data_IF_260849667866
#
_entry.id   IF_260849667866
#
_cell.length_a   1.000
_cell.length_b   1.000
_cell.length_c   1.000
_cell.angle_alpha   90.00
_cell.angle_beta   90.00
_cell.angle_gamma   90.00
#
_symmetry.space_group_name_H-M   'P 1'
#
loop_
_entity.id
_entity.type
_entity.pdbx_description
1 polymer ?
#
# COMPACT_ATOMS: atom_id res chain seq x y z
N UNK A 1 -7.39 12.09 73.78
CA UNK A 1 -7.54 11.52 72.22
C UNK A 1 -7.28 12.60 71.38
N UNK A 2 -5.83 12.60 71.26
CA UNK A 2 -5.46 13.56 70.09
C UNK A 2 -5.50 12.55 69.21
N UNK A 3 -6.23 13.18 67.88
CA UNK A 3 -5.82 12.61 66.55
C UNK A 3 -5.36 13.68 65.28
N UNK A 4 -3.60 13.77 65.37
CA UNK A 4 -3.08 14.57 64.30
C UNK A 4 -3.73 14.36 62.93
N UNK A 5 -4.10 14.95 62.29
CA UNK A 5 -4.36 15.37 60.58
C UNK A 5 -3.15 15.61 59.83
N UNK A 6 -3.02 14.24 59.22
CA UNK A 6 -1.67 14.36 58.00
C UNK A 6 -2.34 15.34 57.13
N UNK A 7 -1.86 16.95 56.77
CA UNK A 7 -1.63 16.96 55.10
C UNK A 7 -0.90 16.39 54.47
N UNK A 8 -0.94 16.12 53.46
CA UNK A 8 0.00 15.38 52.15
C UNK A 8 -0.25 16.66 51.06
N UNK A 9 0.79 17.07 50.69
CA UNK A 9 0.85 18.04 49.17
C UNK A 9 0.84 17.65 48.26
N UNK A 10 -0.47 17.85 47.17
CA UNK A 10 -0.37 17.59 46.00
C UNK A 10 0.16 18.13 45.04
N UNK A 11 1.13 17.29 44.47
CA UNK A 11 2.62 17.65 43.71
C UNK A 11 1.31 17.78 42.10
N UNK A 12 1.38 18.84 41.82
CA UNK A 12 0.60 19.28 40.15
C UNK A 12 1.86 18.99 39.56
N UNK A 13 1.79 17.68 38.78
CA UNK A 13 2.65 17.31 37.87
C UNK A 13 1.60 17.91 36.28
N UNK A 14 2.62 19.06 35.99
CA UNK A 14 2.31 19.61 34.76
C UNK A 14 2.53 18.91 33.46
N UNK A 15 1.38 17.96 32.95
CA UNK A 15 1.67 17.93 31.56
C UNK A 15 2.14 18.74 30.22
N UNK A 16 3.22 18.82 30.33
CA UNK A 16 3.29 19.87 28.89
C UNK A 16 2.32 19.09 27.73
N UNK A 17 2.07 20.11 27.28
CA UNK A 17 0.95 19.78 26.08
C UNK A 17 1.78 20.29 25.07
N UNK A 18 1.91 19.68 24.10
CA UNK A 18 2.89 19.91 23.03
C UNK A 18 1.83 21.08 22.37
N UNK A 19 2.14 22.32 22.00
CA UNK A 19 1.78 23.28 21.06
C UNK A 19 1.46 22.68 19.70
N UNK A 20 0.51 22.73 19.36
CA UNK A 20 -0.27 22.30 17.95
C UNK A 20 0.47 23.39 17.25
N UNK A 21 1.02 23.07 16.57
CA UNK A 21 1.93 24.55 15.58
C UNK A 21 0.66 25.16 14.60
N UNK A 22 0.31 26.56 15.51
CA UNK A 22 -0.70 26.84 15.14
C UNK A 22 -0.97 28.18 14.17
N UNK A 23 0.34 27.58 13.37
CA UNK A 23 0.59 28.23 11.72
C UNK A 23 0.26 27.68 10.64
N UNK A 24 -0.16 26.05 10.70
CA UNK A 24 -0.56 25.54 9.72
C UNK A 24 -1.53 26.28 8.71
N UNK A 25 -1.28 26.38 7.79
CA UNK A 25 -2.47 27.09 6.57
C UNK A 25 -3.26 25.57 6.45
N UNK A 26 -4.72 25.43 6.80
CA UNK A 26 -5.64 24.56 6.33
C UNK A 26 -5.69 24.13 4.93
N UNK A 27 -5.26 23.16 4.65
CA UNK A 27 -5.03 22.41 3.52
C UNK A 27 -6.21 22.93 2.04
N UNK A 28 -5.58 23.65 1.64
CA UNK A 28 -6.36 24.19 0.28
C UNK A 28 -6.70 23.21 -0.84
N UNK A 29 -7.83 22.77 -1.32
CA UNK A 29 -7.91 22.37 -2.74
C UNK A 29 -6.93 22.33 -3.42
N UNK A 30 -6.53 20.50 -4.00
CA UNK A 30 -5.45 20.66 -4.91
C UNK A 30 -4.15 21.53 -4.60
N UNK A 31 -3.71 21.51 -3.21
CA UNK A 31 -2.52 22.52 -3.20
C UNK A 31 -1.61 21.40 -2.11
N UNK A 32 -0.46 22.12 -1.98
CA UNK A 32 0.72 20.86 -1.33
C UNK A 32 0.65 21.58 0.33
N UNK A 33 0.41 20.34 0.98
CA UNK A 33 -0.20 20.32 2.13
C UNK A 33 1.14 19.32 3.24
N UNK A 34 1.06 18.89 4.62
CA UNK A 34 2.20 18.43 4.96
C UNK A 34 0.98 17.50 6.42
N UNK A 35 1.01 16.09 5.96
CA UNK A 35 0.43 15.64 7.08
C UNK A 35 -1.04 16.00 7.70
N UNK A 36 -1.96 15.80 6.05
CA UNK A 36 -3.27 16.36 6.32
C UNK A 36 -4.54 15.34 7.00
N UNK A 37 -4.99 15.13 8.01
CA UNK A 37 -5.10 14.19 8.51
C UNK A 37 -6.64 13.61 7.59
N UNK A 38 -6.17 12.45 7.02
CA UNK A 38 -7.96 11.66 6.56
C UNK A 38 -8.91 11.30 7.76
N UNK A 39 -8.39 10.56 8.36
CA UNK A 39 -8.95 10.36 10.33
C UNK A 39 -7.92 9.81 10.99
N UNK A 40 -8.33 9.82 12.32
CA UNK A 40 -7.93 9.86 13.55
C UNK A 40 -7.93 8.61 13.61
N UNK A 41 -7.61 7.63 14.72
CA UNK A 41 -7.88 6.35 15.12
C UNK A 41 -8.49 6.48 16.24
N UNK A 42 -9.11 5.47 16.76
CA UNK A 42 -10.15 5.75 18.04
C UNK A 42 -9.54 4.55 18.75
N UNK A 43 -9.83 4.74 20.34
CA UNK A 43 -9.71 3.51 21.13
C UNK A 43 -7.99 2.79 21.36
N UNK A 44 -8.58 1.61 20.93
CA UNK A 44 -7.02 0.34 20.18
C UNK A 44 -6.50 0.68 19.18
N UNK A 45 -6.88 1.87 18.19
CA UNK A 45 -6.94 1.05 16.29
C UNK A 45 -5.80 1.91 16.49
N UNK A 46 -4.99 1.07 15.40
CA UNK A 46 -3.95 1.80 14.60
C UNK A 46 -4.28 1.45 13.23
N UNK A 47 -4.32 2.74 12.35
CA UNK A 47 -4.40 2.43 10.69
C UNK A 47 -3.26 1.90 10.13
N UNK A 48 -2.89 1.23 9.49
CA UNK A 48 -1.71 0.83 8.62
C UNK A 48 -2.28 0.34 7.14
N UNK A 49 -1.41 0.08 6.09
CA UNK A 49 -1.28 -0.28 4.83
C UNK A 49 -2.63 0.22 3.70
N UNK A 50 -2.32 1.70 3.72
CA UNK A 50 -2.96 2.54 3.13
C UNK A 50 -3.56 2.40 1.50
N UNK A 51 -4.38 2.34 1.14
CA UNK A 51 -4.47 2.39 -0.75
C UNK A 51 -6.08 3.21 -1.01
N UNK A 52 -5.42 3.35 -2.16
CA UNK A 52 -6.42 5.06 -2.96
C UNK A 52 -6.97 4.48 -4.19
N UNK A 53 -7.93 5.13 -4.73
CA UNK A 53 -8.02 4.80 -6.30
C UNK A 53 -8.81 6.25 -6.96
N UNK A 54 -8.28 6.98 -7.68
CA UNK A 54 -8.86 8.04 -8.59
C UNK A 54 -9.43 8.07 -9.65
N UNK A 55 -11.12 8.43 -9.61
CA UNK A 55 -12.02 8.31 -10.35
C UNK A 55 -11.73 9.41 -11.74
N UNK A 56 -11.93 9.24 -12.55
CA UNK A 56 -11.76 10.19 -13.98
C UNK A 56 -12.34 11.89 -13.47
N UNK A 57 -13.63 11.99 -13.08
CA UNK A 57 -13.54 12.91 -12.45
C UNK A 57 -12.79 14.04 -11.26
N UNK A 58 -11.92 12.63 -10.52
CA UNK A 58 -10.61 13.62 -9.90
C UNK A 58 -11.13 13.20 -8.28
N UNK A 59 -12.09 12.67 -7.98
CA UNK A 59 -12.39 12.12 -6.82
C UNK A 59 -11.65 11.03 -6.82
N UNK A 60 -11.10 11.06 -5.16
CA UNK A 60 -9.99 9.87 -4.49
C UNK A 60 -10.97 9.46 -3.90
N UNK A 61 -10.85 8.01 -3.20
CA UNK A 61 -11.41 7.34 -2.85
C UNK A 61 -10.17 6.48 -2.16
N UNK A 62 -10.21 6.35 -0.52
CA UNK A 62 -9.03 6.10 0.15
C UNK A 62 -9.76 4.98 1.26
N UNK A 63 -8.68 4.05 2.17
CA UNK A 63 -9.13 2.78 3.09
C UNK A 63 -7.72 2.51 3.20
N UNK A 64 -7.78 1.90 4.42
CA UNK A 64 -6.41 1.15 5.46
C UNK A 64 -7.26 -0.23 5.65
N UNK A 65 -5.92 -0.97 6.38
CA UNK A 65 -5.98 -1.66 7.64
C UNK A 65 -6.58 -0.65 8.90
N UNK A 66 -7.48 -1.59 10.09
CA UNK A 66 -7.52 -1.32 11.24
C UNK A 66 -7.14 -2.40 12.19
N UNK A 67 -5.56 -2.05 12.75
CA UNK A 67 -5.25 -3.26 13.81
C UNK A 67 -6.19 -2.54 14.92
N UNK A 68 -7.04 -3.47 15.96
CA UNK A 68 -7.34 -2.99 17.15
C UNK A 68 -8.55 -3.26 17.12
N UNK A 69 -9.34 -3.23 16.21
CA UNK A 69 -10.98 -2.85 15.81
C UNK A 69 -11.51 -4.02 16.65
N UNK A 70 -12.91 -3.29 17.28
CA UNK A 70 -13.50 -3.82 17.49
C UNK A 70 -15.32 -4.79 16.99
N UNK A 71 -15.31 -6.37 16.94
CA UNK A 71 -16.39 -6.65 15.99
C UNK A 71 -15.77 -7.67 15.03
N UNK A 72 -16.08 -7.41 13.95
CA UNK A 72 -15.92 -8.43 12.71
C UNK A 72 -15.22 -7.23 11.72
N UNK A 73 -13.91 -7.46 11.65
CA UNK A 73 -12.37 -6.90 10.56
C UNK A 73 -13.69 -5.74 9.32
N UNK A 74 -12.93 -4.59 9.31
CA UNK A 74 -13.93 -3.97 7.76
C UNK A 74 -12.83 -3.27 7.26
N UNK A 75 -13.21 -2.57 6.20
CA UNK A 75 -12.57 -1.88 5.06
C UNK A 75 -13.15 -0.28 5.22
N UNK A 76 -12.11 0.90 5.73
CA UNK A 76 -13.57 2.34 6.51
C UNK A 76 -13.06 2.98 5.04
N UNK A 77 -14.00 3.38 4.11
CA UNK A 77 -13.82 4.47 3.03
C UNK A 77 -13.74 5.97 2.98
N UNK A 78 -13.09 6.17 2.74
CA UNK A 78 -13.03 7.76 2.59
C UNK A 78 -13.03 8.46 1.41
N UNK A 79 -13.11 9.44 1.00
CA UNK A 79 -13.41 10.00 0.11
C UNK A 79 -13.14 11.40 -0.03
N UNK A 80 -12.47 11.98 -0.68
CA UNK A 80 -12.01 13.77 -0.95
C UNK A 80 -12.36 13.78 -2.78
N UNK A 81 -12.81 14.96 -2.82
CA UNK A 81 -12.90 15.98 -3.94
C UNK A 81 -12.03 17.11 -4.09
N UNK A 82 -11.38 17.33 -3.38
CA UNK A 82 -10.24 18.95 -3.79
C UNK A 82 -8.66 18.22 -3.75
N UNK A 83 -8.66 17.14 -4.16
CA UNK A 83 -7.15 16.60 -4.06
C UNK A 83 -6.52 16.75 -2.80
N UNK A 84 -7.03 16.05 -1.46
CA UNK A 84 -6.83 15.06 -0.46
C UNK A 84 -6.58 16.63 0.64
N UNK A 85 -7.43 17.85 0.27
CA UNK A 85 -7.74 18.78 1.36
C UNK A 85 -8.65 18.57 2.38
N UNK A 86 -9.82 17.67 1.90
CA UNK A 86 -11.29 17.36 3.10
C UNK A 86 -11.41 16.15 2.30
N UNK A 87 -11.38 14.76 3.77
CA UNK A 87 -11.92 14.06 3.68
C UNK A 87 -13.32 13.53 4.66
N UNK A 88 -14.07 12.71 4.03
CA UNK A 88 -15.36 12.38 4.59
C UNK A 88 -14.73 10.63 4.71
N UNK A 89 -15.75 10.36 5.52
CA UNK A 89 -16.08 8.84 5.04
C UNK A 89 -17.35 8.75 4.97
N UNK A 90 -17.56 7.70 3.76
CA UNK A 90 -18.61 7.12 3.23
C UNK A 90 -18.92 5.91 3.20
N UNK A 91 -18.65 4.68 3.19
CA UNK A 91 -18.59 3.41 3.69
C UNK A 91 -17.95 2.51 4.19
N UNK A 92 -18.44 1.51 4.30
CA UNK A 92 -16.76 -0.02 4.77
C UNK A 92 -17.39 -1.00 3.95
N UNK A 93 -16.36 -1.60 3.70
CA UNK A 93 -16.42 -3.17 2.49
C UNK A 93 -16.30 -3.87 3.87
N UNK A 94 -17.34 -4.62 3.59
CA UNK A 94 -17.42 -5.37 5.20
C UNK A 94 -17.51 -7.20 4.45
N UNK A 95 -16.83 -8.19 5.43
CA UNK A 95 -16.62 -9.52 4.97
C UNK A 95 -18.43 -9.84 4.60
N UNK A 96 -18.55 -10.24 3.87
CA UNK A 96 -19.76 -10.92 3.86
C UNK A 96 -19.80 -12.41 3.29
N UNK A 97 -18.73 -12.60 3.06
CA UNK A 97 -19.26 -14.34 3.44
C UNK A 97 -18.63 -15.41 4.22
N UNK A 98 -17.53 -14.81 4.42
CA UNK A 98 -16.82 -15.73 5.43
C UNK A 98 -17.44 -15.98 7.02
N UNK A 99 -17.69 -14.50 6.95
CA UNK A 99 -17.98 -13.75 8.71
C UNK A 99 -16.87 -13.70 9.42
N UNK A 100 -15.06 -13.93 9.03
CA UNK A 100 -13.88 -13.77 9.60
C UNK A 100 -13.84 -12.25 9.37
N UNK A 101 -14.39 -11.69 8.87
CA UNK A 101 -13.89 -10.07 8.54
C UNK A 101 -12.60 -10.06 8.01
N UNK A 102 -12.83 -8.83 7.35
CA UNK A 102 -11.74 -8.03 5.69
C UNK A 102 -10.99 -7.91 6.85
N UNK A 103 -9.55 -8.77 6.99
CA UNK A 103 -8.55 -8.38 8.15
C UNK A 103 -7.21 -6.99 7.78
N UNK A 104 -7.17 -7.45 6.77
CA UNK A 104 -5.52 -7.17 5.93
C UNK A 104 -5.96 -6.83 4.46
N UNK A 105 -4.72 -6.05 3.97
CA UNK A 105 -4.27 -5.57 3.08
C UNK A 105 -5.15 -5.34 1.44
N UNK A 106 -6.22 -4.63 2.22
CA UNK A 106 -7.09 -3.54 1.05
C UNK A 106 -6.11 -3.63 -0.22
N UNK A 107 -7.37 -3.64 -1.28
CA UNK A 107 -7.19 -3.02 -2.25
C UNK A 107 -8.38 -2.53 -2.89
N UNK A 108 -8.14 -1.20 -4.03
CA UNK A 108 -8.77 -0.97 -4.70
C UNK A 108 -8.67 -0.58 -6.19
N UNK A 109 -9.55 -0.79 -7.29
CA UNK A 109 -9.37 -0.01 -8.50
C UNK A 109 -10.85 0.43 -9.02
N UNK A 110 -10.72 0.93 -10.11
CA UNK A 110 -11.95 1.16 -10.80
C UNK A 110 -11.34 0.52 -12.35
N UNK A 111 -13.03 -0.15 -12.96
CA UNK A 111 -13.10 -0.38 -14.17
C UNK A 111 -12.96 0.52 -15.30
N UNK A 112 -11.75 0.06 -16.03
CA UNK A 112 -12.09 1.51 -17.46
C UNK A 112 -12.59 1.18 -18.47
N UNK A 113 -13.18 -0.08 -18.31
CA UNK A 113 -13.94 -1.08 -19.68
C UNK A 113 -14.82 -1.74 -18.88
N UNK A 114 -15.60 -2.52 -19.61
CA UNK A 114 -17.03 -3.32 -19.16
C UNK A 114 -15.70 -4.70 -18.96
N UNK A 115 -15.97 -5.38 -18.09
CA UNK A 115 -15.45 -6.94 -17.89
C UNK A 115 -16.40 -7.67 -16.77
N UNK A 116 -17.29 -8.46 -18.20
CA UNK A 116 -18.58 -9.29 -17.85
C UNK A 116 -19.63 -8.78 -18.04
N UNK A 117 -20.37 -8.48 -16.50
CA UNK A 117 -21.35 -7.88 -16.36
C UNK A 117 -21.49 -6.91 -15.89
N UNK A 118 -19.78 -6.49 -15.13
CA UNK A 118 -19.93 -5.18 -14.75
C UNK A 118 -19.46 -4.26 -15.34
N UNK A 119 -19.72 -3.24 -15.05
CA UNK A 119 -19.47 -1.62 -16.61
C UNK A 119 -18.51 -0.88 -16.10
N UNK A 120 -17.94 -0.21 -17.32
CA UNK A 120 -16.81 0.58 -16.70
C UNK A 120 -17.13 2.23 -15.22
N UNK A 121 -16.24 2.46 -15.06
CA UNK A 121 -16.88 3.23 -13.33
C UNK A 121 -17.29 2.15 -12.27
N UNK A 122 -17.39 1.14 -12.53
CA UNK A 122 -17.68 0.23 -11.19
C UNK A 122 -16.57 0.24 -10.25
N UNK A 123 -16.13 0.63 -9.17
CA UNK A 123 -15.18 0.57 -8.00
C UNK A 123 -14.95 -1.33 -7.87
N UNK A 124 -14.03 -1.53 -7.41
CA UNK A 124 -13.91 -3.36 -7.01
C UNK A 124 -12.86 -2.87 -5.61
N UNK A 125 -13.11 -3.73 -4.98
CA UNK A 125 -12.36 -3.69 -3.72
C UNK A 125 -12.04 -5.12 -3.29
N UNK A 126 -10.81 -5.56 -2.53
CA UNK A 126 -10.54 -6.89 -2.27
C UNK A 126 -9.70 -6.35 -1.56
N UNK A 127 -9.36 -7.72 -0.43
CA UNK A 127 -8.49 -7.80 0.68
C UNK A 127 -8.39 -9.36 1.53
N UNK A 128 -7.63 -9.67 2.36
CA UNK A 128 -7.83 -10.90 3.04
C UNK A 128 -8.90 -10.67 4.34
N UNK A 129 -9.58 -11.61 3.54
CA UNK A 129 -10.70 -12.32 4.80
C UNK A 129 -9.98 -13.66 5.59
N UNK A 130 -9.60 -13.43 6.62
CA UNK A 130 -8.49 -14.67 7.49
C UNK A 130 -9.50 -15.22 8.57
N UNK A 131 -9.21 -16.61 9.00
CA UNK A 131 -9.23 -16.98 10.08
C UNK A 131 -7.88 -18.02 10.74
N UNK A 132 -7.84 -17.59 12.27
CA UNK A 132 -6.48 -18.23 12.87
C UNK A 132 -6.74 -19.52 13.65
N UNK A 133 -8.13 -20.13 12.81
CA UNK A 133 -8.81 -21.57 13.58
C UNK A 133 -7.98 -22.51 13.12
N UNK A 134 -7.37 -23.11 14.49
CA UNK A 134 -6.48 -24.52 13.91
C UNK A 134 -6.94 -25.65 13.19
N UNK A 135 -8.16 -25.70 12.38
CA UNK A 135 -8.55 -26.66 11.63
C UNK A 135 -9.50 -25.84 10.54
N UNK A 136 -9.61 -25.06 10.22
CA UNK A 136 -10.78 -23.97 9.79
C UNK A 136 -10.07 -22.81 9.02
N UNK A 137 -9.14 -22.68 9.34
CA UNK A 137 -8.34 -21.12 9.56
C UNK A 137 -7.66 -21.19 8.16
N UNK A 138 -8.09 -19.78 7.31
CA UNK A 138 -7.66 -19.68 5.89
C UNK A 138 -6.93 -18.50 5.85
N UNK A 139 -6.31 -18.37 4.77
CA UNK A 139 -6.62 -16.92 4.27
C UNK A 139 -7.65 -16.85 2.68
N UNK A 140 -8.31 -15.65 2.31
CA UNK A 140 -9.09 -15.68 1.70
C UNK A 140 -8.97 -14.56 1.00
N UNK A 141 -9.05 -14.17 -0.58
CA UNK A 141 -9.32 -13.20 -1.47
C UNK A 141 -10.91 -13.56 -2.30
N UNK A 142 -11.92 -12.44 -1.61
CA UNK A 142 -12.93 -12.10 -1.77
C UNK A 142 -13.15 -10.21 -3.14
N UNK A 143 -13.69 -10.66 -3.86
CA UNK A 143 -14.20 -9.69 -4.68
C UNK A 143 -15.42 -9.04 -4.52
N UNK A 144 -15.13 -7.76 -4.34
CA UNK A 144 -16.32 -7.13 -3.33
C UNK A 144 -16.75 -5.68 -4.84
N UNK A 145 -18.19 -5.07 -4.90
CA UNK A 145 -17.75 -4.52 -6.20
C UNK A 145 -18.86 -3.07 -5.81
N UNK A 146 -18.86 -2.17 -6.42
CA UNK A 146 -19.18 -0.78 -5.62
C UNK A 146 -20.45 -0.40 -7.22
N UNK A 147 -21.16 -0.06 -7.34
CA UNK A 147 -21.86 0.54 -8.52
C UNK A 147 -22.23 1.83 -8.38
N UNK A 148 -22.08 2.69 -6.87
CA UNK A 148 -22.54 3.71 -6.31
C UNK A 148 -21.70 4.80 -5.81
N UNK A 149 -20.28 4.33 -6.58
CA UNK A 149 -19.14 5.42 -5.99
C UNK A 149 -18.52 5.32 -5.04
N UNK A 150 -19.01 3.38 -4.55
CA UNK A 150 -17.84 3.06 -3.34
C UNK A 150 -18.85 3.62 -2.00
N UNK A 151 -20.28 3.70 -2.17
CA UNK A 151 -21.85 3.97 -1.19
C UNK A 151 -22.15 2.92 -0.49
N UNK A 152 -22.26 1.61 -1.39
CA UNK A 152 -22.57 0.36 -1.23
C UNK A 152 -21.57 -0.65 -1.70
N UNK A 153 -20.97 -1.99 -1.32
CA UNK A 153 -20.54 -2.93 -1.71
C UNK A 153 -21.33 -3.97 -1.77
N UNK A 154 -21.01 -5.40 -2.39
CA UNK A 154 -21.49 -6.18 -2.63
C UNK A 154 -20.65 -7.32 -3.17
N UNK A 155 -20.35 -8.42 -2.46
CA UNK A 155 -19.55 -9.44 -2.60
C UNK A 155 -20.20 -10.01 -4.52
N UNK A 156 -18.91 -10.66 -4.94
CA UNK A 156 -19.32 -10.83 -6.71
C UNK A 156 -18.51 -12.27 -6.49
N UNK A 157 -17.57 -12.56 -6.12
CA UNK A 157 -16.43 -13.90 -6.18
C UNK A 157 -16.17 -13.96 -4.96
N UNK A 158 -15.34 -15.81 -4.83
CA UNK A 158 -14.25 -15.76 -4.20
C UNK A 158 -13.31 -15.83 -5.45
N UNK A 159 -11.85 -15.55 -5.19
CA UNK A 159 -10.65 -15.22 -5.80
C UNK A 159 -9.61 -16.23 -5.30
N UNK A 160 -9.34 -16.90 -4.71
CA UNK A 160 -8.41 -17.55 -4.40
C UNK A 160 -8.10 -17.63 -2.39
N UNK A 161 -7.98 -19.04 -2.41
CA UNK A 161 -8.13 -19.66 -0.52
C UNK A 161 -6.41 -20.22 -0.86
N UNK A 162 -5.60 -19.61 0.48
CA UNK A 162 -4.67 -20.14 1.17
C UNK A 162 -4.90 -20.93 2.63
N UNK A 163 -3.69 -21.43 3.24
CA UNK A 163 -4.17 -21.76 4.30
C UNK A 163 -4.22 -20.94 5.59
N UNK A 164 -4.48 -20.45 7.10
CA UNK A 164 -4.07 -19.83 7.82
C UNK A 164 -3.38 -18.78 8.14
N UNK A 165 -3.37 -17.63 8.36
CA UNK A 165 -2.40 -16.80 8.02
C UNK A 165 -1.02 -16.89 8.56
N UNK A 166 0.42 -17.21 8.53
CA UNK A 166 1.47 -17.40 8.39
C UNK A 166 2.49 -17.42 7.45
N UNK A 167 3.41 -16.65 7.87
CA UNK A 167 4.65 -16.25 6.81
C UNK A 167 5.56 -16.97 7.21
N UNK A 168 5.59 -18.15 8.03
CA UNK A 168 6.31 -19.30 7.90
C UNK A 168 7.04 -20.42 6.58
N UNK A 169 7.85 -20.08 6.46
CA UNK A 169 8.33 -20.92 4.97
C UNK A 169 7.74 -22.44 5.48
N UNK A 170 7.14 -23.11 4.55
CA UNK A 170 6.37 -24.18 4.29
C UNK A 170 4.57 -23.65 4.86
N UNK A 171 4.81 -22.29 5.27
CA UNK A 171 2.95 -22.58 5.42
C UNK A 171 2.32 -22.32 3.60
N UNK A 172 1.19 -21.97 3.54
CA UNK A 172 0.19 -21.69 2.05
C UNK A 172 -0.37 -20.98 2.14
N UNK A 173 -0.04 -19.94 3.21
CA UNK A 173 -1.20 -18.53 2.90
C UNK A 173 -0.74 -17.92 1.51
N UNK A 174 -1.76 -16.74 1.70
CA UNK A 174 -1.62 -15.73 0.57
C UNK A 174 -1.91 -13.85 0.91
N UNK A 175 -1.34 -13.73 0.17
CA UNK A 175 -1.07 -11.63 0.82
C UNK A 175 -0.91 -10.85 0.14
N UNK A 176 -1.07 -9.70 0.09
CA UNK A 176 -0.80 -8.37 -0.55
C UNK A 176 -1.88 -8.19 -1.97
N UNK A 177 -3.47 -8.30 -1.81
CA UNK A 177 -3.40 -8.24 -3.47
C UNK A 177 -3.44 -7.08 -3.80
N UNK A 178 -3.19 -6.79 -5.10
CA UNK A 178 -3.08 -5.52 -5.98
C UNK A 178 -4.27 -5.69 -7.43
N UNK A 179 -4.79 -4.63 -7.71
CA UNK A 179 -5.52 -4.89 -8.70
C UNK A 179 -5.39 -4.34 -9.58
N UNK A 180 -5.61 -4.94 -10.99
CA UNK A 180 -5.24 -4.07 -12.22
C UNK A 180 -5.99 -4.45 -13.55
N UNK A 181 -7.18 -3.48 -13.93
CA UNK A 181 -7.79 -3.69 -15.00
C UNK A 181 -6.69 -3.82 -16.54
N UNK A 182 -6.92 -4.30 -17.11
CA UNK A 182 -6.33 -4.62 -18.12
C UNK A 182 -6.71 -5.28 -19.71
N UNK A 183 -7.02 -4.41 -20.24
CA UNK A 183 -7.68 -4.70 -21.83
C UNK A 183 -9.07 -6.46 -21.35
N UNK A 184 -10.10 -6.25 -21.22
CA UNK A 184 -11.25 -6.95 -20.74
C UNK A 184 -11.26 -7.68 -20.01
N UNK A 185 -9.89 -7.81 -18.61
CA UNK A 185 -9.93 -8.61 -17.90
C UNK A 185 -9.43 -8.01 -16.43
N UNK A 186 -9.37 -7.94 -15.50
CA UNK A 186 -8.76 -8.27 -14.29
C UNK A 186 -8.17 -8.84 -14.24
N UNK A 187 -6.54 -8.17 -13.48
CA UNK A 187 -5.83 -8.73 -13.32
C UNK A 187 -5.56 -8.99 -11.34
N UNK A 188 -5.32 -9.86 -10.52
CA UNK A 188 -4.44 -9.81 -9.58
C UNK A 188 -3.50 -10.24 -8.86
N UNK A 189 -2.78 -9.56 -8.80
CA UNK A 189 -0.94 -10.01 -8.29
C UNK A 189 -1.36 -10.26 -6.92
N UNK A 190 -0.58 -10.74 -6.10
CA UNK A 190 -0.67 -11.25 -5.03
C UNK A 190 0.71 -12.17 -4.46
N UNK A 191 1.49 -11.91 -2.98
CA UNK A 191 2.01 -12.93 -2.61
C UNK A 191 1.33 -14.44 -1.87
N UNK A 192 2.06 -15.27 -2.79
CA UNK A 192 1.73 -16.77 -2.42
C UNK A 192 2.78 -18.06 -2.13
N UNK A 193 2.36 -18.64 -0.87
CA UNK A 193 3.48 -19.80 -0.34
C UNK A 193 2.45 -20.69 -0.59
N UNK A 194 1.53 -21.13 -1.32
CA UNK A 194 0.77 -22.56 -1.92
C UNK A 194 1.98 -23.70 -2.36
N UNK A 195 3.11 -22.71 -3.03
CA UNK A 195 4.00 -23.66 -4.06
C UNK A 195 5.07 -24.01 -3.16
N UNK A 196 5.04 -25.34 -2.89
CA UNK A 196 6.15 -26.26 -2.21
C UNK A 196 7.31 -25.99 -2.78
N UNK A 197 7.85 -25.73 -3.86
CA UNK A 197 8.55 -24.84 -4.72
C UNK A 197 9.58 -23.83 -3.79
N UNK A 198 8.92 -22.97 -3.53
CA UNK A 198 9.39 -21.83 -2.74
C UNK A 198 8.61 -21.22 -1.56
N UNK A 199 9.76 -20.72 -0.78
CA UNK A 199 9.39 -20.05 0.80
C UNK A 199 7.95 -19.43 0.28
N UNK A 200 7.96 -17.95 -0.21
CA UNK A 200 6.86 -17.31 -1.31
C UNK A 200 7.00 -17.34 -2.28
N UNK A 201 6.51 -16.55 -3.24
CA UNK A 201 6.60 -16.33 -4.60
C UNK A 201 5.45 -14.99 -5.18
N UNK A 202 5.49 -14.19 -6.12
CA UNK A 202 5.03 -13.33 -6.41
C UNK A 202 4.11 -14.03 -7.78
N UNK A 203 2.76 -14.10 -7.62
CA UNK A 203 2.02 -14.59 -8.61
C UNK A 203 0.44 -13.90 -9.25
N UNK A 204 0.41 -14.23 -9.97
CA UNK A 204 -1.39 -13.10 -10.66
C UNK A 204 -2.16 -14.58 -11.33
N UNK A 205 -3.68 -14.57 -10.69
CA UNK A 205 -4.73 -14.62 -11.60
C UNK A 205 -5.41 -13.67 -12.63
N UNK A 206 -6.16 -14.07 -13.23
CA UNK A 206 -7.37 -13.09 -14.20
C UNK A 206 -8.45 -13.86 -14.16
N UNK A 207 -9.52 -12.90 -14.47
CA UNK A 207 -10.64 -12.55 -15.08
C UNK A 207 -11.60 -12.16 -15.93
N UNK A 208 -12.10 -12.39 -16.79
CA UNK A 208 -12.55 -11.60 -17.78
C UNK A 208 -13.87 -11.42 -17.48
N UNK A 209 -14.80 -12.08 -16.63
CA UNK A 209 -16.27 -11.86 -15.80
C UNK A 209 -15.99 -11.18 -14.89
N UNK A 210 -14.78 -10.89 -14.17
CA UNK A 210 -15.10 -11.42 -12.65
C UNK A 210 -15.27 -12.48 -11.67
N UNK A 211 -16.35 -13.15 -12.29
CA UNK A 211 -16.67 -14.53 -11.56
C UNK A 211 -15.55 -15.97 -11.27
N UNK A 212 -15.50 -15.78 -12.67
CA UNK A 212 -14.20 -17.37 -12.89
C UNK A 212 -12.94 -16.55 -13.03
N UNK A 213 -12.06 -17.75 -11.97
CA UNK A 213 -10.49 -17.12 -11.95
C UNK A 213 -9.75 -18.27 -12.91
N UNK A 214 -8.82 -17.21 -13.75
CA UNK A 214 -7.92 -18.33 -13.94
C UNK A 214 -7.27 -19.00 -13.91
N UNK A 215 -5.95 -20.16 -14.14
CA UNK A 215 -4.73 -20.28 -12.97
C UNK A 215 -3.41 -19.46 -12.29
N UNK A 216 -3.01 -19.93 -11.55
CA UNK A 216 -1.92 -19.33 -10.83
C UNK A 216 -0.91 -19.22 -11.83
N UNK A 217 -0.35 -17.71 -12.02
CA UNK A 217 0.57 -17.33 -12.90
C UNK A 217 1.88 -17.05 -12.73
N UNK A 218 2.97 -17.52 -12.41
CA UNK A 218 4.34 -16.86 -11.37
C UNK A 218 4.82 -15.47 -12.18
N UNK A 219 5.11 -14.69 -11.59
CA UNK A 219 5.59 -13.90 -11.81
C UNK A 219 6.92 -13.20 -11.38
N UNK A 220 7.07 -13.14 -10.00
CA UNK A 220 8.76 -13.27 -9.39
C UNK A 220 8.95 -14.64 -8.05
N UNK A 221 9.76 -15.22 -8.83
CA UNK A 221 10.18 -16.72 -8.24
C UNK A 221 11.94 -16.66 -7.99
N UNK A 222 11.99 -17.21 -7.29
CA UNK A 222 13.18 -17.43 -7.03
C UNK A 222 14.00 -18.76 -6.51
N UNK A 223 15.09 -19.19 -7.42
CA UNK A 223 15.48 -21.25 -6.79
C UNK A 223 16.10 -21.34 -5.54
N UNK A 224 16.34 -20.22 -4.63
CA UNK A 224 16.48 -20.46 -3.50
C UNK A 224 15.37 -20.51 -2.38
N UNK A 225 15.06 -21.59 -1.80
CA UNK A 225 13.57 -22.21 -1.26
C UNK A 225 13.33 -20.78 -0.35
N UNK A 226 14.32 -20.13 0.67
CA UNK A 226 14.06 -19.14 1.46
C UNK A 226 13.25 -17.69 1.43
N UNK A 227 14.08 -17.92 -0.03
CA UNK A 227 13.49 -16.24 -0.45
C UNK A 227 12.10 -16.25 -0.49
N UNK A 228 11.83 -15.05 -0.38
CA UNK A 228 10.56 -14.31 -0.09
C UNK A 228 9.92 -13.10 -0.93
N UNK A 229 10.23 -13.27 -2.30
CA UNK A 229 9.69 -12.21 -2.81
C UNK A 229 7.87 -11.98 -2.30
N UNK A 230 7.74 -10.51 -2.10
CA UNK A 230 5.97 -10.30 -2.05
C UNK A 230 5.76 -8.68 -2.33
N UNK A 231 4.56 -7.96 -1.61
CA UNK A 231 3.99 -7.49 -1.48
C UNK A 231 4.04 -6.39 -3.16
N UNK A 232 3.47 -7.08 -4.05
CA UNK A 232 3.75 -6.79 -5.53
C UNK A 232 2.24 -5.17 -5.66
N UNK A 233 3.32 -4.60 -6.39
CA UNK A 233 3.01 -3.37 -7.30
C UNK A 233 3.11 -2.70 -8.42
N UNK A 234 2.29 -2.77 -9.90
CA UNK A 234 2.29 -2.10 -10.98
C UNK A 234 2.23 -1.38 -10.81
N UNK A 235 3.25 -0.46 -12.12
CA UNK A 235 2.58 0.87 -12.96
C UNK A 235 3.07 0.39 -13.85
N UNK A 236 2.51 0.97 -15.27
CA UNK A 236 2.70 1.25 -16.40
C UNK A 236 3.59 2.54 -17.20
N UNK A 237 4.55 2.19 -17.80
CA UNK A 237 5.52 3.51 -18.19
C UNK A 237 5.23 3.46 -19.72
N UNK A 238 4.00 4.56 -19.52
CA UNK A 238 3.76 4.72 -20.97
C UNK A 238 5.05 5.44 -22.39
N UNK A 239 5.90 6.11 -22.01
CA UNK A 239 7.35 6.56 -22.80
C UNK A 239 7.74 5.31 -23.71
N UNK A 240 8.25 4.16 -22.94
CA UNK A 240 8.79 2.69 -23.33
C UNK A 240 7.69 1.55 -23.40
N UNK A 241 6.86 1.78 -23.73
CA UNK A 241 5.70 0.71 -23.34
C UNK A 241 6.11 -0.03 -22.55
N UNK A 242 6.46 0.35 -21.24
CA UNK A 242 6.89 -1.10 -20.35
C UNK A 242 5.77 -1.08 -19.16
N UNK A 243 5.60 -2.15 -18.59
CA UNK A 243 5.26 -2.53 -17.35
C UNK A 243 6.22 -2.50 -15.84
N UNK A 244 6.25 -2.00 -15.17
CA UNK A 244 6.82 -2.65 -14.16
C UNK A 244 6.42 -2.82 -12.87
N UNK A 245 6.95 -4.02 -12.14
CA UNK A 245 6.27 -4.13 -10.64
C UNK A 245 7.42 -4.01 -10.06
N UNK A 246 6.85 -3.80 -8.96
CA UNK A 246 7.79 -3.56 -7.82
C UNK A 246 7.59 -4.43 -6.80
N UNK A 247 8.49 -5.07 -6.11
CA UNK A 247 8.30 -6.07 -4.56
C UNK A 247 9.97 -6.38 -3.75
N UNK A 248 9.29 -6.73 -2.22
CA UNK A 248 10.41 -6.64 -1.35
C UNK A 248 10.97 -8.19 -1.83
N UNK A 249 12.11 -8.25 -1.14
CA UNK A 249 12.81 -9.83 -1.49
C UNK A 249 13.59 -9.99 0.16
N UNK A 250 12.77 -10.63 0.68
CA UNK A 250 13.78 -11.06 1.92
C UNK A 250 14.25 -12.29 1.38
N UNK A 251 15.72 -12.56 2.12
CA UNK A 251 16.33 -14.06 1.82
C UNK A 251 15.99 -15.03 2.61
N UNK A 252 15.30 -14.86 3.80
CA UNK A 252 14.89 -15.67 4.97
C UNK A 252 15.89 -16.14 5.85
N UNK A 253 15.41 -16.54 7.48
CA UNK A 253 16.70 -16.72 8.09
C UNK A 253 17.42 -15.78 8.61
N UNK A 254 17.38 -14.88 8.60
CA UNK A 254 17.42 -13.75 9.68
C UNK A 254 18.75 -13.22 8.44
N UNK A 255 18.82 -13.08 6.84
CA UNK A 255 19.93 -13.24 6.23
C UNK A 255 19.68 -11.83 5.35
N UNK A 256 20.31 -10.59 5.58
CA UNK A 256 20.46 -9.62 4.49
C UNK A 256 20.85 -9.39 3.16
N UNK A 257 20.72 -8.46 2.69
CA UNK A 257 21.41 -8.12 1.27
C UNK A 257 21.74 -6.61 1.07
N UNK A 258 22.15 -5.94 0.68
CA UNK A 258 22.31 -4.71 0.88
C UNK A 258 22.66 -4.05 1.90
N UNK A 259 23.10 -5.05 3.33
CA UNK A 259 22.73 -4.47 4.09
C UNK A 259 21.25 -4.18 5.02
N UNK A 260 20.36 -4.87 4.22
CA UNK A 260 18.97 -4.63 4.72
C UNK A 260 18.12 -5.81 4.41
N UNK A 261 16.89 -6.23 5.46
CA UNK A 261 16.42 -7.27 5.33
C UNK A 261 15.45 -7.47 4.02
N UNK A 262 14.94 -6.54 3.51
CA UNK A 262 13.68 -6.61 2.47
C UNK A 262 13.99 -5.80 1.66
N UNK A 263 15.53 -5.98 0.65
CA UNK A 263 15.78 -4.75 -0.59
C UNK A 263 14.56 -4.62 -1.57
N UNK A 264 14.30 -3.93 -1.80
CA UNK A 264 13.32 -3.61 -3.01
C UNK A 264 14.20 -4.13 -4.60
N UNK A 265 12.99 -4.43 -5.32
CA UNK A 265 13.64 -5.12 -6.20
C UNK A 265 12.46 -4.36 -7.32
N UNK A 266 12.80 -4.63 -8.83
CA UNK A 266 11.39 -4.65 -9.62
C UNK A 266 11.81 -5.10 -10.86
N UNK A 267 10.84 -5.60 -11.59
CA UNK A 267 11.02 -6.76 -12.67
C UNK A 267 9.95 -5.69 -13.57
N UNK A 268 10.48 -5.72 -15.06
CA UNK A 268 9.98 -4.89 -16.44
C UNK A 268 9.84 -5.79 -17.22
N UNK A 269 8.68 -5.45 -17.97
CA UNK A 269 8.06 -6.37 -19.16
C UNK A 269 7.05 -5.40 -19.71
N UNK A 270 6.87 -6.15 -21.14
CA UNK A 270 5.76 -5.48 -22.46
C UNK A 270 4.42 -5.94 -22.01
N UNK A 271 4.32 -6.78 -21.21
CA UNK A 271 2.97 -7.56 -21.02
C UNK A 271 2.71 -7.07 -19.79
N UNK A 272 1.72 -6.75 -18.56
CA UNK A 272 1.65 -6.70 -16.52
C UNK A 272 1.36 -8.19 -16.80
N UNK A 273 1.34 -9.17 -17.77
CA UNK A 273 1.04 -10.13 -17.46
C UNK A 273 2.58 -11.67 -18.08
N UNK A 274 3.09 -11.23 -17.90
CA UNK A 274 4.72 -11.48 -18.47
C UNK A 274 5.70 -10.94 -17.47
N UNK A 275 5.78 -10.29 -16.09
CA UNK A 275 6.99 -10.30 -15.67
C UNK A 275 7.49 -11.67 -15.21
N UNK A 276 6.95 -12.90 -15.08
CA UNK A 276 7.89 -14.13 -14.90
C UNK A 276 8.91 -14.35 -16.14
N UNK A 277 8.51 -13.62 -17.45
CA UNK A 277 10.23 -13.96 -18.13
C UNK A 277 10.74 -13.04 -17.95
N UNK A 278 11.00 -12.04 -16.78
CA UNK A 278 12.12 -11.08 -16.65
C UNK A 278 13.03 -11.72 -15.33
N UNK A 279 14.05 -10.68 -15.40
CA UNK A 279 15.24 -10.68 -14.40
C UNK A 279 14.77 -9.23 -13.36
N UNK A 280 14.92 -10.01 -12.40
CA UNK A 280 14.68 -8.74 -11.02
C UNK A 280 16.08 -7.89 -10.97
N UNK A 281 15.66 -6.78 -10.54
CA UNK A 281 16.83 -5.37 -10.47
C UNK A 281 16.70 -5.13 -9.01
N UNK A 282 17.81 -5.02 -7.84
CA UNK A 282 17.48 -4.16 -7.10
C UNK A 282 17.57 -2.97 -6.98
N UNK A 283 16.50 -2.39 -6.02
CA UNK A 283 17.08 -0.91 -6.32
C UNK A 283 17.79 -0.13 -5.15
N UNK A 284 19.10 0.78 -5.63
CA UNK A 284 19.91 0.35 -4.86
C UNK A 284 20.62 2.17 -5.38
N UNK A 285 20.54 3.13 -4.69
CA UNK A 285 21.09 4.25 -4.80
C UNK A 285 22.21 4.22 -5.22
N UNK A 286 23.13 4.70 -5.90
CA UNK A 286 24.48 5.12 -5.86
C UNK A 286 25.17 3.44 -5.34
N UNK A 287 24.89 2.69 -5.63
CA UNK A 287 25.37 1.81 -4.80
C UNK A 287 25.16 1.06 -3.67
N UNK A 288 25.14 2.32 -3.30
CA UNK A 288 25.14 2.12 -1.35
C UNK A 288 23.92 2.16 -0.61
N UNK A 289 22.54 2.86 -1.02
CA UNK A 289 21.68 3.17 -0.74
C UNK A 289 20.27 2.22 -1.06
N UNK A 290 20.45 1.07 -0.64
CA UNK A 290 19.30 0.23 -1.12
C UNK A 290 17.62 0.78 0.11
N UNK A 291 16.75 0.60 -1.08
CA UNK A 291 15.70 0.61 -0.57
C UNK A 291 14.89 -0.96 0.46
N UNK A 292 14.28 -0.94 1.36
CA UNK A 292 13.85 -1.89 2.49
C UNK A 292 12.41 -1.71 2.61
N UNK A 293 11.99 -2.91 2.21
CA UNK A 293 10.40 -2.86 2.48
C UNK A 293 8.94 -2.45 2.34
N UNK A 294 7.87 -2.95 1.83
CA UNK A 294 7.03 -2.67 1.32
C UNK A 294 6.70 -1.44 0.41
N UNK A 295 7.30 -1.93 -0.84
CA UNK A 295 7.73 -1.15 -1.87
C UNK A 295 5.99 -0.28 -2.51
N UNK A 296 5.68 0.52 -2.72
CA UNK A 296 4.97 1.03 -4.01
C UNK A 296 5.52 1.80 -4.81
N UNK A 297 4.76 1.96 -6.16
CA UNK A 297 5.16 2.35 -7.23
C UNK A 297 4.51 3.47 -7.97
N UNK A 298 4.72 4.67 -8.56
CA UNK A 298 3.72 5.17 -9.22
C UNK A 298 4.50 5.83 -10.65
N UNK A 299 3.69 6.20 -11.78
CA UNK A 299 4.44 6.88 -12.95
C UNK A 299 4.22 8.24 -13.41
N UNK A 300 5.04 9.59 -12.96
CA UNK A 300 4.57 10.66 -13.90
C UNK A 300 4.81 11.22 -15.21
N UNK A 301 4.50 11.73 -16.35
CA UNK A 301 4.59 12.28 -17.21
C UNK A 301 5.89 13.24 -17.17
N UNK A 302 6.10 13.79 -15.87
CA UNK A 302 6.67 14.85 -15.32
C UNK A 302 8.39 14.41 -15.22
N UNK A 303 9.30 15.29 -15.25
CA UNK A 303 10.43 14.95 -14.73
C UNK A 303 11.64 14.47 -16.06
N UNK A 304 10.90 14.60 -17.44
CA UNK A 304 11.62 14.15 -18.67
C UNK A 304 11.21 13.69 -19.77
N UNK A 305 11.75 13.66 -20.69
CA UNK A 305 11.08 11.97 -21.47
C UNK A 305 10.76 11.21 -21.63
N UNK A 306 10.99 10.07 -20.44
CA UNK A 306 10.63 9.09 -20.34
C UNK A 306 9.60 8.96 -19.15
N UNK A 307 9.07 10.81 -18.79
CA UNK A 307 8.28 10.69 -17.09
C UNK A 307 9.71 10.54 -16.20
N UNK A 308 8.88 9.75 -14.95
CA UNK A 308 9.47 9.78 -13.88
C UNK A 308 8.64 8.33 -13.27
N UNK A 309 9.51 7.19 -13.15
CA UNK A 309 9.04 6.36 -12.29
C UNK A 309 9.49 6.70 -10.47
N UNK A 310 8.73 6.66 -9.66
CA UNK A 310 8.25 6.91 -8.33
C UNK A 310 8.44 6.04 -7.45
N UNK A 311 9.17 5.69 -6.65
CA UNK A 311 9.21 4.61 -5.65
C UNK A 311 9.12 4.91 -4.24
N UNK A 312 8.05 4.31 -3.29
CA UNK A 312 8.58 4.47 -1.71
C UNK A 312 8.81 3.08 -1.56
N UNK A 313 9.29 3.43 0.05
CA UNK A 313 8.94 1.89 0.71
C UNK A 313 8.65 2.34 2.22
N UNK A 314 8.99 1.44 3.27
CA UNK A 314 8.22 1.46 4.64
C UNK A 314 9.92 2.12 5.55
N UNK A 315 10.74 1.90 4.96
CA UNK A 315 11.74 2.19 5.73
C UNK A 315 12.21 3.84 5.75
N UNK A 316 12.21 4.40 5.14
CA UNK A 316 12.38 6.47 4.43
C UNK A 316 11.49 7.13 4.33
N UNK A 317 11.67 8.49 4.85
CA UNK A 317 10.58 9.18 4.16
C UNK A 317 10.72 9.14 3.04
N UNK A 318 11.97 9.63 2.05
CA UNK A 318 12.30 9.94 1.03
C UNK A 318 11.17 8.72 0.10
N UNK A 319 11.27 9.23 -1.78
CA UNK A 319 10.97 9.05 -2.40
C UNK A 319 12.56 8.45 -3.71
N UNK A 320 12.04 7.29 -3.95
CA UNK A 320 13.29 6.89 -5.22
C UNK A 320 12.72 7.32 -6.26
N UNK A 321 12.95 7.66 -7.19
CA UNK A 321 12.88 8.03 -8.77
C UNK A 321 13.95 7.62 -9.79
N UNK A 322 13.03 7.51 -11.20
CA UNK A 322 14.00 6.92 -12.50
C UNK A 322 13.11 7.97 -13.71
N UNK A 323 14.24 9.11 -13.93
CA UNK A 323 13.58 9.15 -15.25
C UNK A 323 14.26 8.95 -16.50
N UNK A 324 14.89 7.88 -16.14
CA UNK A 324 16.00 7.28 -17.36
C UNK A 324 15.06 5.57 -17.68
N UNK A 325 13.39 5.41 -17.75
CA UNK A 325 12.82 4.34 -18.07
C UNK A 325 13.02 3.22 -17.20
N UNK A 326 13.57 3.54 -16.29
CA UNK A 326 13.93 2.24 -15.30
C UNK A 326 15.24 1.74 -15.47
N UNK A 327 16.68 2.54 -15.82
CA UNK A 327 18.00 2.22 -16.22
C UNK A 327 18.04 1.75 -14.73
N UNK A 328 18.85 0.80 -14.43
CA UNK A 328 19.10 -0.04 -12.95
C UNK A 328 20.49 0.96 -12.38
N UNK A 329 21.63 1.71 -13.20
CA UNK A 329 21.91 2.44 -12.15
C UNK A 329 22.05 3.74 -12.27
N UNK A 330 20.68 4.44 -12.55
CA UNK A 330 19.64 5.69 -12.80
C UNK A 330 18.60 6.23 -11.44
N UNK A 331 19.15 5.58 -10.29
CA UNK A 331 17.90 5.92 -9.61
C UNK A 331 18.61 6.83 -8.45
N UNK A 332 17.50 7.48 -8.13
CA UNK A 332 18.05 8.45 -7.30
C UNK A 332 17.06 8.70 -6.29
N UNK A 333 17.59 10.00 -4.77
CA UNK A 333 16.75 9.79 -3.64
C UNK A 333 16.36 11.00 -3.34
N UNK A 334 15.41 11.11 -3.75
CA UNK A 334 14.62 12.45 -3.05
C UNK A 334 14.02 12.54 -1.43
N UNK A 335 14.16 14.05 -0.90
CA UNK A 335 13.48 13.86 0.53
C UNK A 335 12.01 14.65 0.09
N UNK A 336 11.20 14.01 1.25
CA UNK A 336 9.91 14.74 1.38
C UNK A 336 9.74 15.08 2.77
N UNK A 337 8.79 15.68 2.99
CA UNK A 337 8.19 16.28 4.35
C UNK A 337 7.38 15.26 5.08
N UNK A 338 6.92 13.93 4.04
CA UNK A 338 6.25 13.33 4.33
C UNK A 338 6.89 12.28 5.75
N UNK A 339 6.46 11.53 6.86
CA UNK A 339 6.80 10.30 7.48
C UNK A 339 6.90 8.91 6.51
N UNK A 340 7.46 8.26 7.53
CA UNK A 340 7.63 6.94 7.50
C UNK A 340 6.37 5.98 7.38
N UNK A 341 5.76 5.15 6.74
CA UNK A 341 4.53 4.44 6.87
C UNK A 341 4.52 2.83 6.17
N UNK A 342 3.81 1.62 6.52
CA UNK A 342 4.08 0.55 6.16
C UNK A 342 3.29 0.93 5.08
N UNK A 343 4.02 -0.13 3.32
CA UNK A 343 2.86 -0.23 2.44
C UNK A 343 2.89 1.12 1.96
N UNK A 344 3.82 2.28 2.28
CA UNK A 344 3.52 3.92 2.44
C UNK A 344 2.78 4.29 0.48
N UNK A 345 1.79 4.31 0.27
CA UNK A 345 0.99 4.55 -0.93
C UNK A 345 1.50 5.76 -1.42
N UNK A 346 2.00 5.98 -2.87
CA UNK A 346 1.83 7.01 -3.88
C UNK A 346 0.66 6.97 -4.67
N UNK A 347 0.61 8.53 -5.24
CA UNK A 347 -0.08 8.65 -5.90
C UNK A 347 0.30 10.41 -6.94
N UNK A 348 -0.20 10.25 -8.20
CA UNK A 348 0.34 11.47 -8.65
C UNK A 348 -1.43 11.95 -9.27
N UNK A 349 -2.19 13.15 -8.62
CA UNK A 349 -3.52 13.54 -9.20
C UNK A 349 -3.33 13.97 -10.64
N UNK A 350 -4.29 12.77 -11.63
CA UNK A 350 -4.16 12.95 -13.23
C UNK A 350 -4.68 13.51 -14.11
N UNK A 351 -5.31 15.30 -13.36
CA UNK A 351 -5.29 16.31 -13.94
C UNK A 351 -4.37 17.36 -13.26
N UNK A 352 -3.81 17.14 -12.07
CA UNK A 352 -2.44 17.73 -11.43
C UNK A 352 -1.48 16.85 -11.17
N UNK A 353 -0.97 16.50 -12.38
CA UNK A 353 0.39 15.61 -12.41
C UNK A 353 1.54 16.13 -11.51
N UNK A 354 1.97 17.46 -11.20
CA UNK A 354 2.76 17.71 -9.89
C UNK A 354 2.20 17.51 -9.10
N UNK A 355 0.98 17.30 -8.26
CA UNK A 355 0.96 16.95 -6.80
C UNK A 355 1.11 15.40 -6.58
N UNK A 356 2.42 15.12 -6.29
CA UNK A 356 2.54 13.82 -5.42
C UNK A 356 1.96 14.19 -4.02
N UNK A 357 1.05 12.92 -3.99
CA UNK A 357 0.45 12.30 -2.75
C UNK A 357 1.64 11.20 -2.12
N UNK A 358 1.29 11.16 -0.83
CA UNK A 358 2.33 10.25 -0.17
C UNK A 358 1.57 9.99 1.18
N UNK A 359 0.48 9.02 1.12
CA UNK A 359 -0.15 8.75 2.17
C UNK A 359 0.29 8.07 3.70
N UNK A 360 0.14 8.63 5.11
CA UNK A 360 0.95 8.05 5.87
C UNK A 360 -0.25 7.47 6.94
N UNK A 361 0.75 6.84 8.08
CA UNK A 361 -0.51 5.54 8.33
C UNK A 361 0.66 5.18 10.01
N UNK A 362 0.31 4.01 10.50
CA UNK A 362 1.57 3.10 11.35
C UNK A 362 2.75 3.36 10.31
N UNK A 363 3.43 2.61 11.43
CA UNK A 363 4.90 1.72 10.78
C UNK A 363 4.85 0.27 11.56
N UNK A 364 5.19 -0.97 10.56
CA UNK A 364 5.02 -1.88 11.19
C UNK A 364 5.17 -2.33 12.62
N UNK A 365 6.49 -1.73 13.33
CA UNK A 365 6.79 -1.91 14.38
C UNK A 365 6.12 -0.59 15.30
N UNK A 366 5.33 0.35 14.90
CA UNK A 366 4.43 1.42 15.30
C UNK A 366 3.04 0.83 15.68
N UNK A 367 2.37 -0.31 14.77
CA UNK A 367 1.19 -0.86 14.65
C UNK A 367 0.84 -2.01 16.42
N UNK A 368 2.76 -2.59 16.64
CA UNK A 368 2.48 -3.44 18.27
C UNK A 368 2.49 -2.36 19.31
N UNK A 369 3.02 -0.61 19.36
CA UNK A 369 2.86 -0.20 20.23
C UNK A 369 2.67 0.87 19.68
N UNK A 370 1.40 1.31 19.88
CA UNK A 370 0.36 2.45 18.31
C UNK A 370 0.59 3.65 18.83
N UNK A 371 1.31 4.60 18.37
CA UNK A 371 1.77 5.96 18.35
C UNK A 371 0.46 6.73 18.43
N UNK A 372 -0.69 6.24 17.53
CA UNK A 372 -1.88 6.73 17.60
C UNK A 372 -1.68 8.14 16.47
N UNK A 373 -0.84 7.63 15.17
CA UNK A 373 -0.56 8.31 14.26
C UNK A 373 -1.64 8.23 13.35
N UNK A 374 -2.48 9.29 12.50
CA UNK A 374 -3.09 9.07 11.67
C UNK A 374 -3.21 8.69 10.10
N UNK A 375 -4.28 7.95 9.92
CA UNK A 375 -4.30 8.06 8.58
C UNK A 375 -4.03 9.38 7.84
N UNK A 376 -3.24 9.79 7.60
CA UNK A 376 -2.75 11.19 6.75
C UNK A 376 -2.28 10.89 5.39
N UNK A 377 -2.65 12.22 4.67
CA UNK A 377 -2.04 12.49 3.24
C UNK A 377 -0.85 13.56 3.12
N UNK A 378 0.24 13.74 2.45
CA UNK A 378 0.74 14.67 2.32
C UNK A 378 0.50 14.84 0.91
N UNK A 379 0.69 16.15 0.53
CA UNK A 379 0.93 16.79 -1.14
C UNK A 379 1.82 17.71 -1.31
N UNK A 380 3.36 17.50 -1.82
CA UNK A 380 4.01 18.16 -2.33
C UNK A 380 3.69 18.36 -3.76
N UNK A 381 4.32 19.55 -4.50
CA UNK A 381 5.28 19.42 -5.80
C UNK A 381 6.13 18.44 -5.98
N UNK A 382 5.67 17.87 -7.41
CA UNK A 382 6.81 16.41 -7.61
C UNK A 382 8.33 17.51 -8.62
N UNK A 383 8.02 18.70 -9.01
CA UNK A 383 8.72 19.36 -9.86
C UNK A 383 10.02 19.58 -8.36
N UNK A 384 9.60 20.22 -7.20
CA UNK A 384 10.22 20.64 -6.19
C UNK A 384 10.92 19.75 -5.52
N UNK A 385 10.19 18.87 -5.52
CA UNK A 385 10.80 17.36 -5.14
C UNK A 385 12.13 16.74 -5.64
N UNK A 386 11.84 16.37 -7.25
CA UNK A 386 13.02 15.88 -8.11
C UNK A 386 14.31 17.01 -8.01
N UNK A 387 14.24 18.38 -7.62
CA UNK A 387 14.94 19.07 -7.38
C UNK A 387 15.79 18.82 -5.75
N UNK A 388 15.40 18.10 -5.09
CA UNK A 388 15.56 18.15 -3.27
C UNK A 388 16.77 16.82 -3.51
N UNK A 389 17.84 16.46 -2.98
CA UNK A 389 18.85 15.30 -2.79
C UNK A 389 18.22 15.60 -1.35
N UNK A 390 18.31 14.03 -1.33
CA UNK A 390 18.57 13.23 0.09
C UNK A 390 19.32 13.93 1.24
N UNK A 391 18.40 14.27 2.34
CA UNK A 391 19.17 14.48 3.59
C UNK A 391 20.44 13.15 3.53
N UNK A 392 21.67 13.85 4.11
CA UNK A 392 22.59 13.00 5.09
C UNK A 392 22.03 12.06 5.89
N UNK A 393 21.40 10.89 5.36
CA UNK A 393 21.24 9.77 7.17
C UNK A 393 22.24 9.92 7.72
N UNK A 394 22.32 10.64 8.91
CA UNK A 394 23.32 9.46 10.13
C UNK A 394 22.96 8.08 10.19
N UNK A 395 23.45 7.48 9.50
CA UNK A 395 23.54 6.01 9.49
C UNK A 395 23.70 5.47 11.07
#
# INVERSE_FOLDING_TARGET
MLLLSSVLPLLFSYQVVAAADTNAHPPKPFGHFINNTIHQPTGGEAYIYPRHVELPDGTVIATCNIIGQTGLAYFPIFESKDGGANWQHISNVTDQVNGWGLVAHPSLTQLTEDIGDFKAGTILATGLSWSTDNTTGATKFDLYASQDRARSWKYVSHIATGGRPNTVNGATSIWEPFLLPYKGQLVIYYSDQRDPLHGQKVAHQTSSDLINWGPVVNDVTYELYTTRPGMPVVAYIPPIDEWILVHEKAIGGNSSEFGVTYPVYYVMAKSPLEFGKSVGRPIVVNGTRPLNSAPYVVWSPEGGPNGTIIVSDSAHPSVFTNSFGGAFDRWQEHDTPAGTAHSRPLQLLKKHPDNLLIYGAETWNGVHNPTKRPFSITSVSLHETLKKPAKEQEV
#
